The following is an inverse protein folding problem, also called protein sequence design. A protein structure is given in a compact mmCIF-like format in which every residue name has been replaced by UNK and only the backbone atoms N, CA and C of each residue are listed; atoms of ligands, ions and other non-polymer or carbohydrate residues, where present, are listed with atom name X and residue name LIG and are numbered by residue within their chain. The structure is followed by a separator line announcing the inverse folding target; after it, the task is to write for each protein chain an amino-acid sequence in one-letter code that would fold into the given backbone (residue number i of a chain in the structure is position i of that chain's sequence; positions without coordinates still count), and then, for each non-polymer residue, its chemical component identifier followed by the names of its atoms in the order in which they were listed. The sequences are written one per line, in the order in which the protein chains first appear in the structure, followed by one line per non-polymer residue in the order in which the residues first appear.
data_IF_302216481167
#
_entry.id   IF_302216481167
#
_cell.length_a   1.000
_cell.length_b   1.000
_cell.length_c   1.000
_cell.angle_alpha   90.00
_cell.angle_beta   90.00
_cell.angle_gamma   90.00
#
_symmetry.space_group_name_H-M   'P 1'
#
loop_
_entity.id
_entity.type
_entity.pdbx_description
1 polymer ?
#
# COMPACT_ATOMS: atom_id res chain seq x y z
N UNK A 1 -61.11 -95.87 35.27
CA UNK A 1 -61.11 -94.42 35.45
C UNK A 1 -62.72 -93.75 35.33
N UNK A 2 -63.35 -92.34 36.40
CA UNK A 2 -64.90 -92.17 36.18
C UNK A 2 -64.66 -91.26 35.51
N UNK A 3 -65.50 -90.80 34.89
CA UNK A 3 -65.98 -88.80 34.76
C UNK A 3 -65.49 -88.08 35.22
N UNK A 4 -65.82 -88.33 36.57
CA UNK A 4 -65.71 -87.29 37.73
C UNK A 4 -64.20 -87.03 38.40
N UNK A 5 -63.54 -88.23 38.02
CA UNK A 5 -61.81 -88.47 38.46
C UNK A 5 -61.47 -87.76 37.34
N UNK A 6 -61.44 -87.66 35.74
CA UNK A 6 -60.91 -87.22 34.93
C UNK A 6 -61.42 -85.54 34.68
N UNK A 7 -62.35 -85.28 35.07
CA UNK A 7 -62.84 -84.04 35.47
C UNK A 7 -62.24 -82.96 36.39
N UNK A 8 -61.91 -83.92 37.42
CA UNK A 8 -60.98 -83.34 38.77
C UNK A 8 -59.39 -82.86 37.90
N UNK A 9 -58.97 -84.29 37.36
CA UNK A 9 -58.17 -83.49 36.69
C UNK A 9 -57.27 -82.78 36.00
N UNK A 10 -58.79 -82.72 34.90
CA UNK A 10 -58.66 -81.49 33.84
C UNK A 10 -58.64 -80.13 34.47
N UNK A 11 -59.78 -79.77 35.71
CA UNK A 11 -59.99 -78.72 36.23
C UNK A 11 -58.49 -78.19 37.26
N UNK A 12 -57.95 -79.62 38.05
CA UNK A 12 -56.50 -79.29 38.73
C UNK A 12 -55.83 -78.83 37.64
N UNK A 13 -55.40 -79.26 36.13
CA UNK A 13 -54.58 -78.60 35.27
C UNK A 13 -54.68 -77.09 34.98
N UNK A 14 -56.15 -76.96 34.61
CA UNK A 14 -56.19 -75.34 34.02
C UNK A 14 -56.11 -74.50 35.26
N UNK A 15 -56.37 -75.33 36.68
CA UNK A 15 -55.96 -74.16 37.77
C UNK A 15 -54.40 -73.60 37.74
N UNK A 16 -53.82 -74.52 37.66
CA UNK A 16 -52.59 -74.75 37.80
C UNK A 16 -51.44 -73.70 36.63
N UNK A 17 -52.48 -74.11 35.51
CA UNK A 17 -52.09 -73.23 34.05
C UNK A 17 -52.38 -71.67 34.22
N UNK A 18 -53.82 -71.80 34.86
CA UNK A 18 -54.04 -70.50 34.86
C UNK A 18 -52.93 -69.10 36.03
N UNK A 19 -52.86 -69.80 37.28
CA UNK A 19 -51.96 -69.30 37.96
C UNK A 19 -50.90 -69.01 37.19
N UNK A 20 -50.05 -69.78 36.33
CA UNK A 20 -48.82 -69.65 35.79
C UNK A 20 -48.76 -68.31 34.38
N UNK A 21 -49.99 -68.47 33.61
CA UNK A 21 -50.78 -67.25 32.98
C UNK A 21 -50.50 -66.14 33.86
N UNK A 22 -51.21 -66.05 34.86
CA UNK A 22 -51.65 -64.81 35.65
C UNK A 22 -50.21 -64.38 35.73
N UNK A 23 -49.17 -65.38 37.06
CA UNK A 23 -47.78 -64.78 36.94
C UNK A 23 -47.28 -64.59 35.95
N UNK A 24 -47.35 -64.73 34.38
CA UNK A 24 -46.47 -64.28 33.60
C UNK A 24 -46.86 -63.03 32.85
N UNK A 25 -48.08 -62.80 32.87
CA UNK A 25 -49.32 -61.48 32.85
C UNK A 25 -48.81 -60.36 33.44
N UNK A 26 -49.10 -60.68 34.61
CA UNK A 26 -49.07 -59.64 36.01
C UNK A 26 -47.66 -59.81 37.21
N UNK A 27 -46.93 -60.64 36.42
CA UNK A 27 -45.37 -60.45 37.64
C UNK A 27 -44.30 -59.53 37.31
N UNK A 28 -43.74 -59.33 37.93
CA UNK A 28 -43.15 -58.11 38.09
C UNK A 28 -41.69 -58.00 36.64
N UNK A 29 -40.93 -56.68 36.57
CA UNK A 29 -40.32 -56.55 35.77
C UNK A 29 -38.65 -57.13 35.78
N UNK A 30 -38.54 -57.94 37.04
CA UNK A 30 -37.59 -58.44 37.16
C UNK A 30 -38.08 -60.20 37.06
N UNK A 31 -39.33 -60.47 36.84
CA UNK A 31 -39.66 -62.16 37.58
C UNK A 31 -39.27 -63.08 36.35
N UNK A 32 -39.22 -64.09 36.47
CA UNK A 32 -39.56 -65.18 35.65
C UNK A 32 -40.37 -66.21 35.88
N UNK A 33 -40.84 -67.05 35.41
CA UNK A 33 -41.86 -67.71 35.85
C UNK A 33 -41.34 -69.46 35.22
N UNK A 34 -41.43 -70.28 36.29
CA UNK A 34 -40.99 -71.78 35.59
C UNK A 34 -42.26 -72.35 34.82
N UNK A 35 -42.54 -73.29 34.10
CA UNK A 35 -43.35 -73.94 33.21
C UNK A 35 -43.11 -74.79 33.19
N UNK A 36 -44.21 -75.98 32.98
CA UNK A 36 -43.73 -77.36 32.39
C UNK A 36 -42.31 -76.95 31.09
N UNK A 37 -42.75 -76.18 30.20
CA UNK A 37 -41.63 -76.03 28.68
C UNK A 37 -40.75 -75.34 28.97
N UNK A 38 -40.13 -75.34 30.45
CA UNK A 38 -38.90 -74.13 30.67
C UNK A 38 -39.64 -72.94 31.59
N UNK A 39 -38.52 -72.11 32.21
CA UNK A 39 -38.54 -71.20 32.51
C UNK A 39 -38.50 -69.62 31.40
N UNK A 40 -40.08 -69.24 31.33
CA UNK A 40 -40.29 -68.16 30.57
C UNK A 40 -40.27 -66.56 31.38
N UNK A 41 -39.77 -65.06 30.72
CA UNK A 41 -40.31 -64.04 31.31
C UNK A 41 -41.30 -63.65 31.60
N UNK A 42 -41.54 -62.76 32.67
CA UNK A 42 -42.71 -62.14 32.50
C UNK A 42 -43.23 -61.19 31.13
N UNK A 43 -44.28 -60.27 31.13
CA UNK A 43 -44.25 -59.61 30.04
C UNK A 43 -43.99 -58.05 30.71
N UNK A 44 -43.89 -57.68 31.91
CA UNK A 44 -43.40 -56.84 32.70
C UNK A 44 -42.24 -56.87 32.22
N UNK A 45 -41.21 -58.29 32.43
CA UNK A 45 -39.43 -58.10 32.22
C UNK A 45 -39.21 -57.83 30.86
N UNK A 46 -40.16 -58.71 29.98
CA UNK A 46 -39.84 -57.92 28.16
C UNK A 46 -39.92 -56.68 27.97
N UNK A 47 -40.74 -55.90 28.49
CA UNK A 47 -40.95 -54.89 28.05
C UNK A 47 -40.10 -53.64 28.45
N UNK A 48 -39.85 -53.92 30.05
CA UNK A 48 -38.30 -53.26 30.74
C UNK A 48 -36.51 -53.82 30.23
N UNK A 49 -36.93 -54.44 29.80
CA UNK A 49 -35.28 -55.05 28.57
C UNK A 49 -35.42 -54.41 27.32
N UNK A 50 -36.81 -54.16 26.78
CA UNK A 50 -37.09 -53.64 26.06
C UNK A 50 -36.60 -52.62 25.54
N UNK A 51 -37.18 -51.63 26.61
CA UNK A 51 -36.72 -50.30 27.01
C UNK A 51 -34.81 -49.81 27.16
N UNK A 52 -34.46 -50.92 28.11
CA UNK A 52 -33.30 -50.82 28.29
C UNK A 52 -32.56 -50.79 27.08
N UNK A 53 -32.31 -51.88 26.46
CA UNK A 53 -31.99 -52.10 25.05
C UNK A 53 -32.46 -50.97 24.09
N UNK A 54 -32.99 -50.68 24.04
CA UNK A 54 -33.57 -49.21 23.39
C UNK A 54 -32.63 -48.15 23.58
N UNK A 55 -32.98 -47.20 24.94
CA UNK A 55 -31.98 -46.49 25.68
C UNK A 55 -30.17 -46.63 25.24
N UNK A 56 -29.89 -47.89 25.47
CA UNK A 56 -28.72 -48.31 25.41
C UNK A 56 -28.17 -48.37 24.03
N UNK A 57 -28.88 -48.67 23.14
CA UNK A 57 -28.82 -48.69 21.58
C UNK A 57 -28.84 -47.17 20.69
N UNK A 58 -29.71 -46.21 21.19
CA UNK A 58 -29.74 -44.93 21.10
C UNK A 58 -28.51 -43.83 21.93
N UNK A 59 -27.50 -44.55 22.28
CA UNK A 59 -26.41 -44.04 23.17
C UNK A 59 -26.40 -42.31 23.40
N UNK A 60 -27.58 -42.33 23.57
CA UNK A 60 -27.63 -40.69 24.27
C UNK A 60 -27.82 -40.03 23.17
N UNK A 61 -28.34 -40.20 21.54
CA UNK A 61 -28.30 -39.34 20.24
C UNK A 61 -28.97 -37.98 20.71
N UNK A 62 -29.95 -37.68 21.70
CA UNK A 62 -30.69 -36.90 21.97
C UNK A 62 -29.55 -35.57 22.47
N UNK A 63 -29.03 -36.48 23.41
CA UNK A 63 -27.66 -35.17 24.30
C UNK A 63 -26.65 -35.10 23.18
N UNK A 64 -26.50 -35.65 22.24
CA UNK A 64 -25.37 -35.89 21.08
C UNK A 64 -26.42 -34.53 20.33
N UNK A 65 -27.44 -34.64 19.73
CA UNK A 65 -27.68 -33.96 19.00
C UNK A 65 -28.14 -32.73 19.31
N UNK A 66 -28.20 -32.49 20.53
CA UNK A 66 -28.41 -31.17 21.31
C UNK A 66 -27.02 -30.18 21.16
N UNK A 67 -26.10 -31.13 21.72
CA UNK A 67 -24.20 -30.55 21.58
C UNK A 67 -24.46 -29.90 20.19
N UNK A 68 -25.01 -30.98 19.46
CA UNK A 68 -24.05 -30.53 17.76
C UNK A 68 -24.70 -29.71 17.45
N UNK A 69 -25.89 -29.28 17.93
CA UNK A 69 -26.99 -27.85 17.50
C UNK A 69 -26.36 -26.94 18.14
N UNK A 70 -26.32 -27.23 19.83
CA UNK A 70 -25.48 -25.57 20.14
C UNK A 70 -23.99 -25.39 19.74
N UNK A 71 -23.29 -26.07 19.54
CA UNK A 71 -22.05 -25.96 18.47
C UNK A 71 -22.47 -25.47 16.56
N UNK A 72 -23.31 -25.79 16.36
CA UNK A 72 -23.69 -25.24 14.93
C UNK A 72 -24.40 -23.60 15.56
N UNK A 73 -25.15 -23.62 16.04
CA UNK A 73 -25.28 -22.13 16.55
C UNK A 73 -24.32 -21.08 17.16
N UNK A 74 -23.34 -21.83 17.98
CA UNK A 74 -22.09 -21.20 18.10
C UNK A 74 -21.32 -20.58 17.17
N UNK A 75 -20.95 -21.45 15.78
CA UNK A 75 -20.20 -21.56 14.85
C UNK A 75 -20.97 -20.22 13.70
N UNK A 76 -21.96 -20.19 13.84
CA UNK A 76 -23.05 -19.67 13.27
C UNK A 76 -22.98 -18.09 14.12
N UNK A 77 -22.97 -17.86 14.95
CA UNK A 77 -22.65 -16.46 15.44
C UNK A 77 -21.38 -16.08 15.28
N UNK A 78 -20.34 -16.97 15.24
CA UNK A 78 -18.98 -16.43 15.32
C UNK A 78 -18.89 -16.30 13.85
N UNK A 79 -19.29 -16.75 12.83
CA UNK A 79 -19.56 -16.30 11.45
C UNK A 79 -20.07 -15.07 11.32
N UNK A 80 -21.00 -14.94 11.84
CA UNK A 80 -21.84 -13.84 11.57
C UNK A 80 -20.48 -12.75 11.94
N UNK A 81 -20.78 -12.92 12.90
CA UNK A 81 -19.63 -11.89 13.84
C UNK A 81 -18.49 -11.58 12.90
N UNK A 82 -17.79 -12.06 12.32
CA UNK A 82 -17.22 -12.14 11.48
C UNK A 82 -17.05 -11.65 10.47
N UNK A 83 -18.47 -11.89 9.33
CA UNK A 83 -18.92 -11.21 8.07
C UNK A 83 -19.00 -9.98 8.59
N UNK A 84 -19.73 -9.22 10.06
CA UNK A 84 -19.80 -7.88 10.16
C UNK A 84 -18.42 -6.90 10.08
N UNK A 85 -17.74 -7.22 10.81
CA UNK A 85 -16.05 -7.27 10.82
C UNK A 85 -15.57 -7.37 9.94
N UNK A 86 -15.49 -7.85 8.94
CA UNK A 86 -15.02 -8.19 7.43
C UNK A 86 -15.59 -6.79 6.64
N UNK A 87 -16.83 -6.63 6.57
CA UNK A 87 -17.61 -5.46 5.97
C UNK A 87 -17.25 -3.83 6.47
N UNK A 88 -17.37 -4.23 7.91
CA UNK A 88 -16.48 -3.26 8.48
C UNK A 88 -15.31 -2.10 8.36
N UNK A 89 -14.25 -3.35 7.95
CA UNK A 89 -12.98 -3.26 7.39
C UNK A 89 -13.07 -3.00 6.11
N UNK A 90 -13.53 -3.36 5.43
CA UNK A 90 -13.64 -2.99 3.63
C UNK A 90 -14.20 -1.84 3.57
N UNK A 91 -15.33 -1.19 4.73
CA UNK A 91 -15.80 0.41 4.18
C UNK A 91 -15.18 0.99 5.01
N UNK A 92 -14.15 1.03 5.66
CA UNK A 92 -13.15 1.86 6.58
C UNK A 92 -11.77 1.92 5.40
N UNK A 93 -11.74 0.64 4.80
CA UNK A 93 -10.65 0.50 3.10
C UNK A 93 -10.99 1.99 2.10
N UNK A 94 -12.19 1.56 2.08
CA UNK A 94 -12.83 2.57 1.22
C UNK A 94 -12.37 3.59 1.12
N UNK A 95 -13.16 4.01 2.69
CA UNK A 95 -13.00 5.57 3.47
C UNK A 95 -11.64 6.17 2.97
N UNK A 96 -10.90 5.60 3.34
CA UNK A 96 -9.23 5.60 3.65
C UNK A 96 -8.72 6.25 2.05
N UNK A 97 -9.28 5.06 1.27
CA UNK A 97 -8.74 5.20 -0.03
C UNK A 97 -9.20 6.30 -0.98
N UNK A 98 -10.70 6.97 -0.44
CA UNK A 98 -10.79 8.00 -1.02
C UNK A 98 -10.49 9.35 -0.17
N UNK A 99 -9.76 9.27 0.92
CA UNK A 99 -9.19 10.06 1.46
C UNK A 99 -7.70 10.22 1.09
N UNK A 100 -7.25 9.39 0.13
CA UNK A 100 -5.57 9.44 -0.03
C UNK A 100 -6.05 10.21 -1.34
N UNK A 101 -7.10 9.47 -2.10
CA UNK A 101 -7.19 10.45 -3.48
C UNK A 101 -7.56 11.96 -3.29
N UNK A 102 -8.61 12.44 -2.61
CA UNK A 102 -8.72 13.77 -2.44
C UNK A 102 -7.23 14.57 -1.62
N UNK A 103 -6.03 13.77 -0.79
CA UNK A 103 -4.99 14.41 -0.54
C UNK A 103 -4.25 14.00 -1.78
N UNK A 104 -3.97 13.41 -2.68
CA UNK A 104 -3.17 13.07 -4.21
C UNK A 104 -3.19 14.13 -4.71
N UNK A 105 -5.13 14.26 -5.36
CA UNK A 105 -5.37 15.34 -6.23
C UNK A 105 -4.81 16.90 -5.90
N UNK A 106 -5.57 17.02 -4.57
CA UNK A 106 -5.42 18.73 -3.95
C UNK A 106 -3.37 18.78 -4.28
N UNK A 107 -2.70 17.82 -3.48
CA UNK A 107 -0.83 18.35 -3.43
C UNK A 107 -0.68 17.96 -4.75
N UNK A 108 -1.24 17.33 -6.25
CA UNK A 108 -0.74 17.17 -7.18
C UNK A 108 -1.51 18.89 -7.79
N UNK A 109 -2.34 19.54 -7.47
CA UNK A 109 -2.99 20.77 -7.62
C UNK A 109 -2.19 21.44 -7.35
N UNK A 110 -1.76 21.38 -6.33
CA UNK A 110 -1.05 22.69 -5.30
C UNK A 110 0.88 22.56 -5.91
N UNK A 111 0.85 21.67 -6.20
CA UNK A 111 2.13 21.56 -7.30
C UNK A 111 2.63 22.02 -8.27
N UNK A 112 1.32 21.65 -9.23
CA UNK A 112 1.30 22.65 -10.18
C UNK A 112 1.33 23.98 -10.08
N UNK A 113 0.27 24.55 -9.20
CA UNK A 113 0.49 26.20 -8.90
C UNK A 113 1.16 26.48 -8.43
N UNK A 114 1.97 25.69 -7.81
CA UNK A 114 3.48 26.27 -7.02
C UNK A 114 5.00 26.15 -8.21
N UNK A 115 4.42 25.39 -9.19
CA UNK A 115 5.67 25.28 -10.16
C UNK A 115 5.37 26.38 -11.35
N UNK A 116 3.75 26.58 -11.38
CA UNK A 116 3.65 28.03 -12.37
C UNK A 116 4.06 29.15 -11.52
N UNK A 117 4.07 29.19 -10.40
CA UNK A 117 4.27 30.79 -9.65
C UNK A 117 5.70 30.72 -9.58
N UNK A 118 6.67 29.53 -9.70
CA UNK A 118 8.02 29.76 -9.64
C UNK A 118 8.82 29.98 -11.16
N UNK A 119 7.75 29.29 -12.11
CA UNK A 119 8.46 29.91 -13.54
C UNK A 119 8.27 31.19 -13.71
N UNK A 120 6.56 32.01 -13.35
CA UNK A 120 6.58 33.18 -13.22
C UNK A 120 7.47 34.15 -12.58
N UNK A 121 7.91 33.86 -11.46
CA UNK A 121 9.13 34.49 -10.98
C UNK A 121 10.53 34.34 -11.78
N UNK A 122 11.02 33.33 -12.04
CA UNK A 122 11.80 32.89 -12.99
C UNK A 122 11.84 34.12 -13.81
N UNK A 123 11.32 33.89 -14.86
CA UNK A 123 10.54 34.58 -15.89
C UNK A 123 10.55 36.00 -15.25
N UNK A 124 10.10 37.03 -14.67
CA UNK A 124 9.93 38.18 -14.04
C UNK A 124 11.45 38.44 -13.52
N UNK A 125 11.92 37.89 -12.77
CA UNK A 125 13.72 37.78 -12.57
C UNK A 125 14.61 37.81 -14.00
N UNK A 126 14.49 36.95 -15.08
CA UNK A 126 14.97 37.00 -16.19
C UNK A 126 14.63 38.37 -17.29
N UNK A 127 13.52 38.64 -16.73
CA UNK A 127 12.92 39.99 -17.62
C UNK A 127 13.57 41.43 -16.85
N UNK A 128 13.88 41.13 -16.21
CA UNK A 128 14.09 42.13 -14.91
C UNK A 128 15.50 42.19 -14.98
N UNK A 129 16.35 41.53 -15.45
CA UNK A 129 17.95 41.63 -15.42
C UNK A 129 18.28 42.34 -16.92
N UNK A 130 16.93 42.60 -17.85
CA UNK A 130 17.18 43.53 -18.69
C UNK A 130 18.39 43.21 -19.59
N UNK A 131 18.72 41.60 -19.99
CA UNK A 131 19.74 41.11 -21.18
C UNK A 131 18.87 41.68 -21.84
N UNK A 132 19.96 41.50 -23.56
CA UNK A 132 19.64 41.05 -24.98
C UNK A 132 19.54 39.65 -24.88
N UNK A 133 17.99 39.36 -25.43
CA UNK A 133 17.87 38.15 -25.91
C UNK A 133 18.27 37.60 -26.78
N UNK A 134 19.20 38.01 -27.73
CA UNK A 134 20.64 37.63 -28.84
C UNK A 134 21.75 38.74 -29.00
N UNK A 135 22.76 38.12 -28.91
CA UNK A 135 23.84 38.55 -29.72
C UNK A 135 24.37 38.49 -31.09
N UNK A 136 23.71 37.83 -31.63
CA UNK A 136 24.01 37.72 -33.43
C UNK A 136 23.92 38.69 -33.98
N UNK A 137 25.10 39.17 -35.17
CA UNK A 137 25.28 40.07 -35.58
C UNK A 137 25.94 41.05 -34.70
N UNK A 138 26.07 41.00 -33.20
CA UNK A 138 26.78 42.02 -32.17
C UNK A 138 28.49 41.93 -32.42
N UNK A 139 29.24 41.34 -33.31
CA UNK A 139 30.77 40.95 -33.63
C UNK A 139 31.29 42.95 -33.23
N UNK A 140 32.11 42.97 -32.39
CA UNK A 140 32.63 43.80 -31.96
C UNK A 140 31.60 44.79 -31.36
N UNK A 141 30.95 44.56 -30.88
CA UNK A 141 30.39 45.02 -29.20
C UNK A 141 30.34 44.56 -28.11
N UNK A 142 30.58 45.35 -26.90
CA UNK A 142 30.43 45.21 -25.42
C UNK A 142 28.90 45.41 -24.90
N UNK A 143 28.85 44.27 -24.12
CA UNK A 143 27.40 45.00 -22.77
C UNK A 143 27.91 45.87 -21.66
N UNK A 144 26.83 46.82 -21.67
CA UNK A 144 27.26 48.11 -20.96
C UNK A 144 26.29 48.48 -20.25
N UNK A 145 26.25 48.10 -18.81
CA UNK A 145 25.01 48.72 -17.88
C UNK A 145 24.56 49.88 -18.69
N UNK A 146 23.64 50.25 -18.65
CA UNK A 146 22.69 51.83 -18.74
C UNK A 146 23.29 52.61 -17.31
N UNK A 147 23.11 53.82 -17.79
CA UNK A 147 23.55 54.60 -16.98
C UNK A 147 22.61 54.73 -15.54
N UNK A 148 21.39 54.87 -16.00
CA UNK A 148 19.99 54.18 -15.44
C UNK A 148 20.22 52.98 -13.99
N UNK A 149 21.07 51.93 -14.18
CA UNK A 149 20.95 50.74 -13.80
C UNK A 149 19.62 50.02 -14.35
N UNK A 150 18.94 50.08 -15.51
CA UNK A 150 17.69 49.72 -15.77
C UNK A 150 17.80 48.14 -16.57
N UNK A 151 19.33 48.17 -17.24
CA UNK A 151 19.83 46.70 -17.73
C UNK A 151 21.00 47.22 -18.21
N UNK A 152 21.07 46.35 -19.65
CA UNK A 152 22.26 46.27 -20.24
C UNK A 152 21.95 46.98 -21.84
N UNK A 153 22.68 47.88 -22.36
CA UNK A 153 22.85 47.53 -23.93
C UNK A 153 24.45 47.48 -24.52
N UNK A 154 23.95 47.18 -25.89
CA UNK A 154 24.93 46.83 -26.39
C UNK A 154 26.23 47.93 -26.89
N UNK A 155 27.29 48.75 -26.64
CA UNK A 155 27.56 49.84 -26.97
C UNK A 155 28.75 49.04 -28.36
N UNK A 156 29.19 50.24 -28.99
CA UNK A 156 29.83 49.43 -30.64
C UNK A 156 31.23 49.95 -29.75
N UNK A 157 32.15 48.84 -29.86
CA UNK A 157 33.50 49.73 -29.43
C UNK A 157 34.19 50.15 -30.66
N UNK A 158 33.90 51.57 -30.43
CA UNK A 158 34.63 53.08 -31.51
C UNK A 158 36.15 52.63 -30.98
N UNK A 159 36.46 52.18 -30.44
CA UNK A 159 37.43 51.24 -29.83
C UNK A 159 38.06 50.20 -30.94
N UNK A 160 38.92 50.45 -32.16
CA UNK A 160 39.81 49.58 -32.68
C UNK A 160 41.04 50.01 -31.83
N UNK A 161 41.51 49.33 -31.07
CA UNK A 161 42.55 49.11 -30.16
C UNK A 161 43.83 48.72 -30.82
N UNK A 162 44.44 49.77 -31.14
CA UNK A 162 45.89 49.20 -32.13
C UNK A 162 46.71 48.16 -31.11
N UNK A 163 46.98 47.07 -31.59
CA UNK A 163 48.03 46.10 -30.74
C UNK A 163 49.54 46.38 -30.99
N UNK A 164 50.25 46.82 -30.01
CA UNK A 164 51.49 47.02 -29.99
C UNK A 164 51.64 45.74 -29.02
N UNK A 165 52.89 45.03 -29.86
CA UNK A 165 53.74 43.56 -28.75
C UNK A 165 55.37 43.84 -29.08
N UNK A 166 55.74 43.44 -28.28
CA UNK A 166 57.34 43.21 -28.72
C UNK A 166 57.57 42.15 -28.19
N UNK A 167 58.59 41.58 -28.73
CA UNK A 167 59.22 39.87 -29.21
C UNK A 167 60.11 40.00 -29.79
N UNK A 168 61.45 38.86 -29.26
CA UNK A 168 62.71 38.72 -29.47
C UNK A 168 62.96 38.46 -31.21
N UNK A 169 63.64 38.50 -31.58
CA UNK A 169 63.98 37.53 -32.62
C UNK A 169 64.29 36.18 -32.00
N UNK A 170 64.25 35.45 -34.16
CA UNK A 170 64.55 34.29 -33.29
C UNK A 170 66.22 33.97 -32.83
N UNK A 171 66.67 34.42 -33.18
CA UNK A 171 68.05 34.27 -32.15
C UNK A 171 68.35 35.21 -30.98
N UNK A 172 67.30 35.66 -30.41
CA UNK A 172 67.56 36.42 -29.42
C UNK A 172 67.70 37.88 -29.18
N UNK A 173 68.65 37.94 -30.68
CA UNK A 173 69.47 39.55 -31.08
C UNK A 173 69.01 40.77 -31.14
N UNK A 174 68.04 40.76 -31.20
CA UNK A 174 67.21 41.96 -31.72
C UNK A 174 65.59 42.12 -31.16
N UNK A 175 65.23 42.93 -30.80
CA UNK A 175 63.40 43.55 -30.43
C UNK A 175 62.99 43.97 -31.34
N UNK A 176 62.01 43.17 -31.99
CA UNK A 176 61.13 43.26 -32.64
C UNK A 176 59.48 43.79 -32.37
N UNK A 177 59.37 45.18 -32.94
CA UNK A 177 57.86 45.64 -32.66
C UNK A 177 56.73 45.09 -33.72
N UNK A 178 55.68 44.35 -32.97
CA UNK A 178 54.43 43.75 -33.91
C UNK A 178 53.39 44.93 -33.96
N UNK A 179 52.73 45.48 -34.91
CA UNK A 179 51.63 46.17 -34.43
C UNK A 179 50.61 46.19 -35.37
N UNK A 180 49.26 46.47 -34.74
CA UNK A 180 48.14 46.25 -36.10
C UNK A 180 46.81 46.64 -35.34
N UNK A 181 45.62 45.84 -36.48
CA UNK A 181 44.45 46.09 -35.78
C UNK A 181 43.16 44.86 -36.27
N UNK A 182 43.60 44.44 -37.58
CA UNK A 182 42.54 43.64 -38.44
C UNK A 182 43.59 42.41 -38.08
N UNK A 183 44.21 41.83 -37.66
CA UNK A 183 44.76 40.52 -37.55
C UNK A 183 44.81 40.02 -35.71
N UNK A 184 45.04 38.73 -35.76
CA UNK A 184 45.00 37.90 -34.19
C UNK A 184 46.03 37.89 -33.81
N UNK A 185 46.30 38.54 -32.71
CA UNK A 185 47.32 38.77 -31.92
C UNK A 185 47.54 38.09 -30.88
N UNK A 186 48.00 37.00 -30.49
CA UNK A 186 48.24 36.37 -29.14
C UNK A 186 49.38 36.91 -28.00
N UNK A 187 48.68 37.74 -26.68
CA UNK A 187 49.32 38.50 -26.02
C UNK A 187 50.34 37.58 -25.18
N UNK A 188 50.30 36.08 -25.41
CA UNK A 188 51.81 35.18 -25.00
C UNK A 188 53.04 35.21 -25.49
N UNK A 189 52.76 35.65 -27.29
CA UNK A 189 54.04 35.19 -28.12
C UNK A 189 54.64 36.63 -27.93
N UNK A 190 54.52 37.66 -27.22
CA UNK A 190 54.93 39.00 -26.97
C UNK A 190 55.47 38.86 -25.63
N UNK A 191 56.78 39.58 -25.38
CA UNK A 191 57.69 39.91 -23.97
C UNK A 191 56.79 41.48 -22.97
N UNK A 192 56.20 41.87 -24.14
CA UNK A 192 55.61 42.98 -23.30
C UNK A 192 54.91 43.77 -24.81
N UNK A 193 53.42 44.02 -24.28
CA UNK A 193 52.52 44.14 -24.94
C UNK A 193 51.56 45.43 -24.28
N UNK A 194 50.70 45.95 -25.58
CA UNK A 194 50.01 46.99 -24.65
C UNK A 194 48.64 47.34 -25.71
N UNK A 195 47.65 47.78 -25.80
CA UNK A 195 46.54 48.24 -26.51
C UNK A 195 46.15 49.83 -26.35
N UNK A 196 46.53 50.38 -26.96
CA UNK A 196 46.56 51.49 -27.29
C UNK A 196 45.39 52.54 -28.65
N UNK A 197 44.78 53.58 -27.99
CA UNK A 197 43.58 54.41 -29.24
C UNK A 197 42.51 53.37 -28.72
N UNK A 198 41.46 54.55 -28.13
CA UNK A 198 40.41 54.77 -27.66
C UNK A 198 39.82 53.48 -26.73
N UNK A 199 40.83 52.74 -26.31
CA UNK A 199 40.76 52.34 -25.15
C UNK A 199 41.98 52.96 -24.14
N UNK A 200 41.39 52.82 -22.42
CA UNK A 200 42.42 53.42 -21.69
C UNK A 200 41.65 52.48 -20.38
N UNK A 201 42.89 51.63 -19.59
CA UNK A 201 42.53 51.12 -18.70
C UNK A 201 42.80 51.83 -17.15
N UNK A 202 41.75 51.58 -16.28
CA UNK A 202 41.99 52.34 -14.73
C UNK A 202 41.90 51.13 -13.49
N UNK A 203 42.52 51.41 -12.83
CA UNK A 203 42.91 50.53 -11.89
C UNK A 203 42.10 51.18 -10.50
N UNK A 204 40.59 51.41 -10.04
CA UNK A 204 40.43 51.56 -8.96
C UNK A 204 39.66 50.88 -7.91
N UNK A 205 40.06 50.95 -6.82
CA UNK A 205 39.34 49.82 -5.56
C UNK A 205 40.02 48.82 -6.25
N UNK A 206 41.22 48.66 -6.50
CA UNK A 206 42.04 47.32 -7.31
C UNK A 206 40.84 46.29 -8.10
N UNK A 207 39.92 47.11 -8.83
CA UNK A 207 39.31 46.48 -10.09
C UNK A 207 39.36 47.35 -10.99
N UNK A 208 39.87 46.39 -12.42
CA UNK A 208 40.52 46.69 -13.69
C UNK A 208 38.63 47.05 -14.16
N UNK A 209 39.26 48.79 -14.19
CA UNK A 209 38.07 49.53 -15.45
C UNK A 209 38.66 49.36 -16.36
N UNK A 210 37.90 49.25 -17.66
CA UNK A 210 37.93 49.86 -19.24
C UNK A 210 37.37 50.77 -19.43
N UNK A 211 37.34 52.22 -19.88
CA UNK A 211 37.05 53.01 -20.30
C UNK A 211 37.12 52.85 -21.59
N UNK A 212 36.08 53.53 -22.51
CA UNK A 212 35.91 53.54 -23.93
C UNK A 212 35.38 54.67 -24.37
#
# INVERSE_FOLDING_TARGET
MSLQTDLHDAVTRVAADSVLLHAVVHGSPLETVTTEGGTVVTVAKVLNDADARINLAAQGILAQSQSAAQDALTSADLASTEADRAQSAASQGVTETNAILQLVQTSGNQILVDAESVLQQVIARLLAVGLPDTLTGAQGMLLKVKADETGYQLVNTAALPRFYGFQLSSDGSELLLTEGRDADFHASDFLAWTLAEGVTFAIHDNALEVQL
#
